data_IF_348610612464
#
_entry.id   IF_348610612464
#
_cell.length_a   1.000
_cell.length_b   1.000
_cell.length_c   1.000
_cell.angle_alpha   90.00
_cell.angle_beta   90.00
_cell.angle_gamma   90.00
#
_symmetry.space_group_name_H-M   'P 1'
#
loop_
_entity.id
_entity.type
_entity.pdbx_description
1 polymer ?
#
# COMPACT_ATOMS: atom_id res chain seq x y z
N UNK A 1 2.65 -32.55 -17.57
CA UNK A 1 3.59 -33.03 -17.21
C UNK A 1 4.61 -32.05 -17.11
N UNK A 2 5.71 -32.28 -16.25
CA UNK A 2 6.78 -31.34 -16.23
C UNK A 2 8.13 -32.06 -17.46
N UNK A 3 8.32 -31.19 -18.54
CA UNK A 3 8.99 -31.59 -19.30
C UNK A 3 10.35 -32.65 -18.79
N UNK A 4 10.54 -31.44 -18.11
CA UNK A 4 12.38 -31.84 -17.39
C UNK A 4 12.26 -32.44 -15.81
N UNK A 5 11.12 -33.63 -15.46
CA UNK A 5 11.22 -34.05 -14.26
C UNK A 5 12.12 -34.77 -14.11
N UNK A 6 13.07 -35.22 -14.56
CA UNK A 6 13.85 -36.61 -14.60
C UNK A 6 15.47 -36.03 -14.89
N UNK A 7 15.43 -34.52 -15.13
CA UNK A 7 16.89 -33.25 -15.32
C UNK A 7 17.68 -33.01 -13.90
N UNK A 8 18.41 -33.31 -13.95
CA UNK A 8 19.42 -32.40 -12.84
C UNK A 8 19.30 -30.95 -13.09
N UNK A 9 19.45 -30.73 -12.31
CA UNK A 9 19.75 -28.58 -11.89
C UNK A 9 20.54 -28.16 -12.48
N UNK A 10 21.80 -29.42 -12.14
CA UNK A 10 23.07 -28.68 -13.09
C UNK A 10 22.99 -28.65 -14.42
N UNK A 11 22.50 -29.76 -15.40
CA UNK A 11 21.60 -30.10 -16.62
C UNK A 11 21.09 -28.89 -17.19
N UNK A 12 19.96 -28.74 -16.07
CA UNK A 12 19.10 -27.36 -16.74
C UNK A 12 19.93 -25.86 -16.42
N UNK A 13 20.73 -25.95 -15.34
CA UNK A 13 21.51 -24.60 -15.34
C UNK A 13 22.45 -24.64 -16.47
N UNK A 14 23.62 -25.63 -16.97
CA UNK A 14 24.41 -25.31 -17.94
C UNK A 14 23.48 -25.34 -19.62
N UNK A 15 22.41 -25.66 -19.54
CA UNK A 15 21.76 -25.26 -20.56
C UNK A 15 21.30 -23.62 -20.98
N UNK A 16 20.29 -23.31 -19.98
CA UNK A 16 20.38 -22.01 -19.01
C UNK A 16 21.24 -21.11 -19.65
N UNK A 17 22.51 -20.89 -19.23
CA UNK A 17 23.65 -20.41 -19.53
C UNK A 17 24.23 -20.27 -20.78
N UNK A 18 24.12 -21.61 -21.05
CA UNK A 18 24.03 -21.71 -22.70
C UNK A 18 23.13 -20.41 -23.39
N UNK A 19 22.64 -20.57 -23.43
CA UNK A 19 21.06 -20.12 -24.36
C UNK A 19 21.56 -18.59 -24.04
N UNK A 20 21.65 -18.01 -22.69
CA UNK A 20 22.03 -16.83 -22.05
C UNK A 20 23.15 -15.98 -22.87
N UNK A 21 24.64 -16.60 -23.02
CA UNK A 21 25.71 -15.86 -23.61
C UNK A 21 25.77 -15.87 -24.87
N UNK A 22 25.03 -17.34 -25.31
CA UNK A 22 25.83 -17.60 -27.12
C UNK A 22 24.94 -16.38 -27.63
N UNK A 23 25.42 -15.74 -28.48
CA UNK A 23 24.64 -15.07 -29.77
C UNK A 23 23.76 -15.70 -30.64
N UNK A 24 22.19 -15.20 -31.15
CA UNK A 24 21.36 -15.66 -31.66
C UNK A 24 21.33 -16.86 -32.89
N UNK A 25 22.82 -15.96 -33.70
CA UNK A 25 23.44 -16.27 -34.75
C UNK A 25 23.94 -17.89 -34.63
N UNK A 26 24.99 -17.93 -33.63
CA UNK A 26 25.94 -19.12 -33.35
C UNK A 26 24.69 -20.01 -32.37
N UNK A 27 23.41 -19.64 -32.02
CA UNK A 27 22.65 -20.83 -31.32
C UNK A 27 22.11 -21.18 -32.18
N UNK A 28 21.97 -20.89 -33.40
CA UNK A 28 21.07 -21.00 -34.65
C UNK A 28 21.99 -22.38 -35.29
N UNK A 29 23.02 -22.30 -34.94
CA UNK A 29 24.49 -23.41 -36.02
C UNK A 29 24.33 -24.57 -35.23
N UNK A 30 23.61 -24.73 -34.32
CA UNK A 30 23.55 -25.82 -33.73
C UNK A 30 22.64 -27.00 -34.01
N UNK A 31 22.78 -28.46 -34.18
CA UNK A 31 21.09 -29.04 -34.43
C UNK A 31 20.21 -28.58 -33.99
N UNK A 32 19.34 -28.79 -34.14
CA UNK A 32 17.81 -28.71 -34.62
C UNK A 32 17.56 -28.99 -33.20
N UNK A 33 17.79 -30.83 -33.14
CA UNK A 33 17.65 -31.68 -31.53
C UNK A 33 18.00 -30.60 -29.93
N UNK A 34 19.41 -30.37 -30.09
CA UNK A 34 20.03 -29.49 -29.47
C UNK A 34 20.08 -28.49 -29.19
N UNK A 35 19.39 -27.49 -30.00
CA UNK A 35 18.93 -26.26 -30.09
C UNK A 35 17.43 -25.79 -29.38
N UNK A 36 16.95 -26.91 -29.64
CA UNK A 36 15.11 -26.87 -29.32
C UNK A 36 15.81 -27.39 -27.70
N UNK A 37 16.03 -28.21 -27.11
CA UNK A 37 16.36 -28.70 -25.65
C UNK A 37 17.32 -27.57 -24.82
N UNK A 38 17.97 -26.92 -25.77
CA UNK A 38 18.66 -25.91 -24.28
C UNK A 38 17.36 -24.54 -24.25
N UNK A 39 16.67 -24.22 -25.39
CA UNK A 39 15.57 -23.14 -25.71
C UNK A 39 14.58 -23.65 -24.64
N UNK A 40 14.34 -24.58 -24.71
CA UNK A 40 12.76 -25.49 -23.90
C UNK A 40 13.68 -25.24 -22.34
N UNK A 41 15.00 -25.76 -21.98
CA UNK A 41 15.28 -25.65 -20.40
C UNK A 41 15.23 -24.47 -19.83
N UNK A 42 16.01 -23.44 -21.08
CA UNK A 42 16.02 -22.02 -20.27
C UNK A 42 14.63 -21.13 -20.67
N UNK A 43 13.91 -21.83 -21.45
CA UNK A 43 12.25 -20.87 -21.12
C UNK A 43 11.39 -21.41 -19.77
N UNK A 44 11.68 -22.33 -20.00
CA UNK A 44 11.25 -23.29 -18.34
C UNK A 44 11.87 -22.59 -17.51
N UNK A 45 12.86 -22.46 -17.17
CA UNK A 45 13.59 -21.87 -15.55
C UNK A 45 13.25 -20.03 -16.02
N UNK A 46 13.23 -19.30 -17.34
CA UNK A 46 13.18 -18.35 -16.92
C UNK A 46 11.89 -18.24 -16.55
N UNK A 47 10.79 -18.97 -17.31
CA UNK A 47 9.19 -18.98 -16.39
C UNK A 47 9.02 -18.68 -15.24
N UNK A 48 9.73 -19.84 -14.54
CA UNK A 48 9.62 -20.39 -13.16
C UNK A 48 10.13 -18.58 -12.31
N UNK A 49 11.92 -18.74 -12.77
CA UNK A 49 12.12 -17.58 -12.28
C UNK A 49 11.34 -16.04 -11.98
N UNK A 50 10.55 -15.89 -13.29
CA UNK A 50 9.58 -14.94 -13.54
C UNK A 50 8.76 -14.73 -12.50
N UNK A 51 7.65 -15.88 -12.90
CA UNK A 51 6.74 -16.35 -11.72
C UNK A 51 6.80 -15.91 -9.69
N UNK A 52 7.99 -16.83 -9.41
CA UNK A 52 8.59 -16.58 -7.93
C UNK A 52 8.68 -15.34 -7.86
N UNK A 53 9.28 -14.11 -9.09
CA UNK A 53 9.42 -12.87 -8.79
C UNK A 53 8.29 -12.27 -8.52
N UNK A 54 7.16 -12.46 -9.03
CA UNK A 54 5.98 -12.20 -8.92
C UNK A 54 5.06 -12.44 -7.74
N UNK A 55 5.22 -13.57 -7.69
CA UNK A 55 4.41 -13.72 -6.53
C UNK A 55 5.50 -13.18 -5.53
N UNK A 56 6.53 -13.35 -5.27
CA UNK A 56 7.37 -12.37 -3.86
C UNK A 56 6.78 -10.99 -4.03
N UNK A 57 6.84 -10.36 -4.77
CA UNK A 57 6.31 -8.73 -5.44
C UNK A 57 4.66 -8.75 -4.94
N UNK A 58 4.29 -9.46 -4.91
CA UNK A 58 2.67 -9.69 -4.45
C UNK A 58 2.48 -9.89 -2.95
N UNK A 59 3.48 -10.71 -2.71
CA UNK A 59 3.55 -10.92 -0.92
C UNK A 59 3.86 -9.54 -0.22
N UNK A 60 4.95 -8.78 -0.72
CA UNK A 60 5.61 -7.35 -0.55
C UNK A 60 4.40 -6.31 -0.68
N UNK A 61 3.83 -6.59 -2.04
CA UNK A 61 2.48 -5.64 -1.74
C UNK A 61 1.49 -5.51 -1.20
N UNK A 62 0.92 -6.93 -0.78
CA UNK A 62 -0.08 -7.39 0.31
C UNK A 62 0.07 -7.00 1.70
N UNK A 63 1.27 -7.03 1.96
CA UNK A 63 2.19 -6.55 3.37
C UNK A 63 2.23 -5.20 3.54
N UNK A 64 2.74 -4.53 2.84
CA UNK A 64 2.72 -3.11 2.86
C UNK A 64 1.11 -2.46 2.57
N UNK A 65 0.18 -2.77 1.74
CA UNK A 65 -1.17 -2.38 1.96
C UNK A 65 -1.74 -2.66 3.22
N UNK A 66 -1.54 -3.98 3.89
CA UNK A 66 -1.96 -4.41 4.91
C UNK A 66 -1.37 -3.25 6.06
N UNK A 67 0.15 -2.83 6.38
CA UNK A 67 1.07 -2.26 7.26
C UNK A 67 0.23 -0.78 7.26
N UNK A 68 -0.36 -0.13 6.02
CA UNK A 68 -0.65 1.05 5.80
C UNK A 68 -2.19 1.34 6.12
N UNK A 69 -3.11 0.00 6.09
CA UNK A 69 -4.53 0.39 6.48
C UNK A 69 -3.81 0.33 7.93
N UNK A 70 -3.73 -0.70 8.53
CA UNK A 70 -2.95 -1.01 10.06
C UNK A 70 -3.07 0.51 10.81
N UNK A 71 -2.11 1.14 10.33
CA UNK A 71 -1.12 2.49 10.72
C UNK A 71 -2.22 4.12 10.49
N UNK A 72 -3.40 3.57 8.90
CA UNK A 72 -3.82 4.84 8.78
C UNK A 72 -5.08 4.26 9.99
N UNK A 73 -5.92 3.17 10.47
CA UNK A 73 -6.59 2.97 11.62
C UNK A 73 -6.51 3.33 12.61
N UNK A 74 -5.06 3.34 12.91
CA UNK A 74 -4.23 3.22 14.22
C UNK A 74 -4.28 5.24 14.65
N UNK A 75 -3.83 5.57 13.38
CA UNK A 75 -3.98 7.75 13.77
C UNK A 75 -5.05 7.94 13.46
N UNK A 76 -6.45 7.55 12.74
CA UNK A 76 -7.90 7.83 13.17
C UNK A 76 -7.91 7.85 14.36
N UNK A 77 -8.05 6.77 15.18
CA UNK A 77 -7.95 6.45 16.60
C UNK A 77 -7.35 7.75 17.10
N UNK A 78 -6.07 7.90 17.32
CA UNK A 78 -5.28 8.74 17.91
C UNK A 78 -5.86 9.74 18.01
N UNK A 79 -6.20 10.20 16.70
CA UNK A 79 -7.01 12.20 16.50
C UNK A 79 -8.20 11.66 16.82
N UNK A 80 -9.16 11.16 16.85
CA UNK A 80 -10.43 10.46 17.39
C UNK A 80 -9.86 11.23 19.13
N UNK A 81 -9.26 10.57 19.85
CA UNK A 81 -8.99 10.41 21.37
C UNK A 81 -8.56 12.15 21.51
N UNK A 82 -7.47 12.54 20.79
CA UNK A 82 -7.30 14.15 21.31
C UNK A 82 -8.20 15.32 20.96
N UNK A 83 -9.27 15.07 20.37
CA UNK A 83 -10.40 15.49 19.42
C UNK A 83 -11.37 15.38 20.98
N UNK A 84 -11.72 14.29 21.54
CA UNK A 84 -12.43 14.54 22.54
C UNK A 84 -12.29 15.32 23.75
N UNK A 85 -10.68 14.67 23.90
CA UNK A 85 -10.25 15.40 25.28
C UNK A 85 -9.85 16.75 25.31
N UNK A 86 -9.70 17.61 24.12
CA UNK A 86 -9.63 18.78 23.55
C UNK A 86 -11.33 19.34 23.98
N UNK A 87 -12.15 18.81 23.27
CA UNK A 87 -13.46 19.41 23.62
C UNK A 87 -14.17 19.21 25.43
N UNK A 88 -13.31 18.40 26.41
CA UNK A 88 -13.75 18.13 27.51
C UNK A 88 -12.85 19.29 28.63
N UNK A 89 -11.23 19.82 27.95
CA UNK A 89 -10.99 20.96 28.33
C UNK A 89 -11.38 21.88 28.26
N UNK A 90 -11.67 22.07 26.73
CA UNK A 90 -12.99 23.45 26.75
C UNK A 90 -14.35 23.58 27.47
N UNK A 91 -14.70 22.68 27.62
CA UNK A 91 -16.23 22.34 28.49
C UNK A 91 -15.31 22.97 29.83
N UNK A 92 -14.41 22.15 29.96
CA UNK A 92 -13.96 22.98 31.39
C UNK A 92 -13.51 24.13 31.64
N UNK A 93 -12.75 24.53 30.44
CA UNK A 93 -11.99 26.21 30.95
C UNK A 93 -13.74 26.78 30.84
N UNK A 94 -14.55 26.70 30.03
CA UNK A 94 -15.89 27.22 29.51
C UNK A 94 -16.70 27.12 31.40
N UNK A 95 -16.61 26.27 32.14
CA UNK A 95 -17.27 25.89 33.12
C UNK A 95 -16.62 27.16 34.54
N UNK A 96 -15.16 27.00 34.33
CA UNK A 96 -14.59 27.88 34.69
C UNK A 96 -14.38 29.24 34.69
N UNK A 97 -14.77 29.90 33.53
CA UNK A 97 -14.53 31.11 33.33
C UNK A 97 -15.99 31.54 34.24
N UNK A 98 -17.41 30.56 33.32
CA UNK A 98 -18.40 30.71 34.10
C UNK A 98 -19.19 30.92 36.03
N UNK A 99 -17.57 29.81 36.58
CA UNK A 99 -17.82 30.49 38.00
C UNK A 99 -17.10 31.44 37.72
N UNK A 100 -16.06 32.23 37.45
CA UNK A 100 -15.10 33.21 37.68
C UNK A 100 -16.01 34.58 37.51
N UNK A 101 -17.15 34.46 36.72
CA UNK A 101 -17.57 35.60 35.87
C UNK A 101 -19.11 35.46 36.14
N UNK A 102 -20.30 35.47 37.12
CA UNK A 102 -21.35 34.90 37.60
C UNK A 102 -22.39 35.76 36.56
N UNK A 103 -21.91 37.04 35.95
CA UNK A 103 -23.26 37.46 35.81
C UNK A 103 -23.30 37.71 34.22
N UNK A 104 -22.50 37.56 33.24
CA UNK A 104 -22.40 37.34 31.74
C UNK A 104 -22.36 36.62 31.02
N UNK A 105 -23.89 35.90 31.43
CA UNK A 105 -24.56 34.89 30.48
C UNK A 105 -25.36 35.95 29.22
N UNK A 106 -24.58 35.68 28.07
CA UNK A 106 -25.10 36.58 26.71
C UNK A 106 -26.51 36.39 26.21
N UNK A 107 -27.29 37.26 27.28
CA UNK A 107 -28.62 37.71 26.98
C UNK A 107 -28.57 38.73 25.62
N UNK A 108 -28.55 38.12 24.23
CA UNK A 108 -29.42 38.60 23.16
C UNK A 108 -30.22 39.53 23.41
N UNK A 109 -29.87 41.19 22.98
CA UNK A 109 -30.58 42.00 23.46
C UNK A 109 -30.70 42.30 22.24
N UNK A 110 -31.91 41.84 21.99
CA UNK A 110 -32.59 41.83 20.48
C UNK A 110 -33.53 43.79 20.51
N UNK A 111 -32.28 43.78 19.82
CA UNK A 111 -32.60 45.72 19.39
C UNK A 111 -33.52 46.22 18.90
N UNK A 112 -35.22 45.83 18.55
CA UNK A 112 -36.05 46.61 17.88
C UNK A 112 -35.83 48.12 17.81
N UNK A 113 -35.32 48.66 17.67
CA UNK A 113 -35.59 50.44 17.28
C UNK A 113 -36.52 50.34 16.13
N UNK A 114 -37.87 49.93 16.13
CA UNK A 114 -38.66 50.38 14.85
C UNK A 114 -39.67 52.23 15.31
N UNK A 115 -39.37 52.91 15.16
CA UNK A 115 -39.79 54.39 14.14
C UNK A 115 -40.94 54.26 13.64
N UNK A 116 -42.34 54.32 13.48
CA UNK A 116 -42.76 55.37 12.54
C UNK A 116 -44.17 55.68 13.35
N UNK A 117 -44.31 56.97 13.02
CA UNK A 117 -45.50 58.02 12.74
C UNK A 117 -47.28 57.77 13.13
N UNK A 118 -47.84 58.09 13.55
CA UNK A 118 -48.95 58.89 13.13
C UNK A 118 -49.61 59.99 14.33
N UNK A 119 -49.40 61.16 13.35
CA UNK A 119 -50.36 62.04 13.57
C UNK A 119 -50.41 62.59 12.11
#
# INVERSE_FOLDING_TARGET
MDLFTDWGLQDLGACRQRVAVEAPHELRRHPDAARHVWLAAYVHLRGRAVTDTLVDLLIETVHHIGARAENKVEQELLDDIKRVGGKQDLLFNLANAAVEKPDELPVQHENIRGSSYYH
#
